data_IF_744097712032
#
_entry.id   IF_744097712032
#
_cell.length_a   1.000
_cell.length_b   1.000
_cell.length_c   1.000
_cell.angle_alpha   90.00
_cell.angle_beta   90.00
_cell.angle_gamma   90.00
#
_symmetry.space_group_name_H-M   'P 1'
#
loop_
_entity.id
_entity.type
_entity.pdbx_description
1 polymer ?
#
# COMPACT_ATOMS: atom_id res chain seq x y z
N UNK A 1 55.61 12.13 2.14
CA UNK A 1 55.17 10.63 2.25
C UNK A 1 53.56 10.74 2.13
N UNK A 2 52.80 11.40 1.57
CA UNK A 2 51.88 11.97 0.66
C UNK A 2 50.60 10.86 0.42
N UNK A 3 49.54 10.86 1.01
CA UNK A 3 48.73 10.17 0.53
C UNK A 3 48.03 9.93 0.03
N UNK A 4 47.89 9.01 -1.47
CA UNK A 4 46.48 9.07 -2.51
C UNK A 4 45.55 8.90 -2.27
N UNK A 5 44.46 9.97 -2.90
CA UNK A 5 43.18 9.92 -2.89
C UNK A 5 42.61 8.77 -3.77
N UNK A 6 41.55 8.08 -2.66
CA UNK A 6 40.90 6.79 -3.68
C UNK A 6 40.27 7.25 -4.62
N UNK A 7 39.95 6.12 -5.35
CA UNK A 7 39.77 6.70 -6.62
C UNK A 7 37.95 6.78 -6.89
N UNK A 8 37.56 7.61 -7.59
CA UNK A 8 36.18 7.96 -7.59
C UNK A 8 35.43 6.74 -7.74
N UNK A 9 34.48 6.50 -6.89
CA UNK A 9 33.08 5.43 -7.27
C UNK A 9 32.85 5.78 -8.88
N UNK A 10 33.30 4.49 -9.61
CA UNK A 10 33.09 4.30 -10.52
C UNK A 10 30.83 4.21 -11.03
N UNK A 11 30.39 5.74 -11.36
CA UNK A 11 29.04 5.43 -12.06
C UNK A 11 29.20 4.59 -12.81
N UNK A 12 28.46 3.47 -12.50
CA UNK A 12 27.96 2.31 -13.62
C UNK A 12 27.46 3.13 -15.03
N UNK A 13 27.68 2.62 -16.07
CA UNK A 13 26.98 3.03 -17.16
C UNK A 13 25.37 2.63 -17.19
N UNK A 14 24.69 3.43 -17.94
CA UNK A 14 22.92 3.92 -17.64
C UNK A 14 23.11 2.45 -19.25
N UNK A 15 22.74 1.37 -18.47
CA UNK A 15 22.34 -0.23 -19.13
C UNK A 15 22.52 -1.60 -18.61
N UNK A 16 23.51 -1.59 -17.91
CA UNK A 16 24.40 -2.65 -16.63
C UNK A 16 23.44 -2.26 -15.35
N UNK A 17 22.12 -2.81 -15.51
CA UNK A 17 21.08 -2.57 -14.04
C UNK A 17 21.25 -3.57 -13.35
N UNK A 18 21.33 -3.62 -12.03
CA UNK A 18 20.81 -4.50 -10.68
C UNK A 18 19.62 -4.09 -10.51
N UNK A 19 18.48 -4.86 -10.69
CA UNK A 19 17.33 -4.71 -10.39
C UNK A 19 16.82 -5.82 -8.81
N UNK A 20 15.91 -4.91 -8.10
CA UNK A 20 15.87 -5.86 -6.87
C UNK A 20 14.61 -6.50 -7.22
N UNK A 21 14.19 -7.58 -7.24
CA UNK A 21 13.20 -8.33 -7.68
C UNK A 21 12.90 -9.43 -6.41
N UNK A 22 11.57 -9.59 -6.03
CA UNK A 22 10.66 -10.46 -5.23
C UNK A 22 10.35 -11.79 -6.26
N UNK A 23 10.69 -12.80 -5.77
CA UNK A 23 10.45 -14.25 -6.23
C UNK A 23 9.24 -15.14 -5.72
N UNK A 24 7.83 -15.14 -6.37
CA UNK A 24 6.91 -15.96 -5.46
C UNK A 24 6.87 -17.52 -6.15
N UNK A 25 7.08 -18.44 -5.33
CA UNK A 25 6.33 -20.02 -5.62
C UNK A 25 4.65 -19.51 -6.35
N UNK A 26 3.88 -20.75 -5.94
CA UNK A 26 2.85 -20.46 -6.72
C UNK A 26 2.14 -20.29 -5.15
N UNK A 27 2.20 -21.57 -4.29
CA UNK A 27 2.03 -21.45 -2.96
C UNK A 27 1.92 -20.01 -2.15
N UNK A 28 3.28 -19.19 -2.27
CA UNK A 28 3.15 -18.10 -1.08
C UNK A 28 2.58 -16.86 -2.17
N UNK A 29 2.71 -17.12 -3.34
CA UNK A 29 1.58 -16.21 -4.10
C UNK A 29 0.40 -16.17 -3.01
N UNK A 30 -0.51 -17.38 -3.09
CA UNK A 30 -1.78 -17.50 -2.94
C UNK A 30 -2.10 -17.47 -1.93
N UNK A 31 -0.97 -17.51 -0.62
CA UNK A 31 -0.68 -17.12 0.68
C UNK A 31 -1.07 -15.32 0.60
N UNK A 32 0.02 -14.77 -0.17
CA UNK A 32 -0.10 -13.53 0.10
C UNK A 32 -0.95 -13.15 -0.57
N UNK A 33 -1.49 -13.37 -1.28
CA UNK A 33 -2.98 -12.62 -1.72
C UNK A 33 -4.28 -12.78 -0.60
N UNK A 34 -3.98 -13.72 -0.07
CA UNK A 34 -5.12 -14.38 1.17
C UNK A 34 -5.01 -13.84 2.43
N UNK A 35 -4.11 -13.14 2.76
CA UNK A 35 -3.47 -12.75 3.72
C UNK A 35 -3.88 -11.35 3.39
N UNK A 36 -3.90 -10.82 2.20
CA UNK A 36 -4.29 -9.14 2.08
C UNK A 36 -5.90 -9.38 1.92
N UNK A 37 -6.65 -10.43 0.97
CA UNK A 37 -8.46 -10.46 1.24
C UNK A 37 -8.67 -10.13 2.61
N UNK A 38 -7.93 -11.45 3.48
CA UNK A 38 -8.74 -11.42 5.16
C UNK A 38 -8.41 -10.01 5.48
N UNK A 39 -7.33 -9.05 5.58
CA UNK A 39 -7.11 -7.72 5.83
C UNK A 39 -8.35 -6.79 5.50
N UNK A 40 -8.87 -6.97 3.81
CA UNK A 40 -9.88 -6.31 2.91
C UNK A 40 -11.06 -6.38 3.52
N UNK A 41 -11.52 -8.09 3.82
CA UNK A 41 -12.26 -8.39 4.53
C UNK A 41 -12.89 -7.30 5.78
N UNK A 42 -11.67 -7.53 6.67
CA UNK A 42 -12.07 -7.24 8.35
C UNK A 42 -11.86 -5.80 8.20
N UNK A 43 -11.46 -4.94 7.16
CA UNK A 43 -11.95 -3.52 7.13
C UNK A 43 -13.57 -3.43 6.59
N UNK A 44 -13.90 -4.39 5.81
CA UNK A 44 -15.69 -4.37 5.39
C UNK A 44 -16.60 -4.68 6.03
N UNK A 45 -16.13 -5.83 7.09
CA UNK A 45 -16.46 -5.95 8.25
C UNK A 45 -16.80 -4.99 9.49
N UNK A 46 -15.69 -4.50 9.44
CA UNK A 46 -15.65 -3.56 10.64
C UNK A 46 -16.48 -2.21 10.05
N UNK A 47 -16.39 -1.95 9.03
CA UNK A 47 -17.34 -0.48 8.27
C UNK A 47 -18.80 -0.69 8.48
N UNK A 48 -19.07 -2.17 7.99
CA UNK A 48 -20.56 -2.88 7.66
C UNK A 48 -21.36 -2.48 9.50
N UNK A 49 -20.24 -3.27 10.51
CA UNK A 49 -20.33 -3.14 11.83
C UNK A 49 -20.67 -1.64 12.38
N UNK A 50 -20.13 -0.89 11.83
CA UNK A 50 -19.82 0.71 12.79
C UNK A 50 -20.79 1.20 11.91
N UNK A 51 -21.47 1.16 10.44
CA UNK A 51 -22.49 1.43 9.83
C UNK A 51 -24.04 0.99 10.74
N UNK A 52 -24.12 -0.25 10.99
CA UNK A 52 -24.73 -0.87 11.67
C UNK A 52 -25.34 -0.29 13.19
N UNK A 53 -24.09 0.20 14.03
CA UNK A 53 -24.49 0.93 14.75
C UNK A 53 -24.85 2.15 14.65
N UNK A 54 -24.55 2.55 14.05
CA UNK A 54 -24.85 4.22 13.78
C UNK A 54 -26.36 4.21 13.22
N UNK A 55 -26.89 3.38 12.79
CA UNK A 55 -28.20 3.26 11.97
C UNK A 55 -29.19 2.99 13.21
N UNK A 56 -28.63 2.04 13.99
CA UNK A 56 -29.35 1.06 15.00
C UNK A 56 -29.69 1.38 16.46
N UNK A 57 -28.22 3.14 16.50
CA UNK A 57 -28.18 3.38 17.70
C UNK A 57 -27.27 2.18 18.91
N UNK A 58 -27.49 1.11 18.45
CA UNK A 58 -26.53 0.00 19.04
C UNK A 58 -24.46 0.72 19.33
N UNK A 59 -24.83 -0.03 20.27
CA UNK A 59 -22.93 0.45 20.78
C UNK A 59 -22.23 -1.06 21.01
N UNK A 60 -22.21 -1.52 19.89
CA UNK A 60 -21.48 -3.17 20.05
C UNK A 60 -20.05 -3.06 19.43
N UNK A 61 -19.31 -2.12 18.88
CA UNK A 61 -18.01 -1.58 18.45
C UNK A 61 -18.05 -0.43 19.09
N UNK A 62 -17.12 -0.97 20.36
CA UNK A 62 -16.63 0.00 21.12
C UNK A 62 -15.17 0.08 21.12
N UNK A 63 -14.59 1.62 20.97
CA UNK A 63 -13.70 1.96 19.88
C UNK A 63 -12.19 1.08 20.24
N UNK A 64 -12.24 0.48 21.57
CA UNK A 64 -10.91 -0.35 21.62
C UNK A 64 -10.86 -1.40 20.58
N UNK A 65 -12.20 -2.01 20.80
CA UNK A 65 -12.19 -3.07 20.10
C UNK A 65 -12.23 -3.24 18.61
N UNK A 66 -12.69 -1.96 18.21
CA UNK A 66 -12.27 -1.69 16.95
C UNK A 66 -10.63 -1.35 16.24
N UNK A 67 -10.22 -1.02 17.12
CA UNK A 67 -8.85 -0.60 17.39
C UNK A 67 -8.24 -1.73 17.06
N UNK A 68 -7.98 -2.53 17.90
CA UNK A 68 -7.42 -3.96 17.99
C UNK A 68 -7.97 -5.06 16.74
N UNK A 69 -9.54 -5.14 16.58
CA UNK A 69 -9.87 -5.83 15.71
C UNK A 69 -9.56 -5.38 14.17
N UNK A 70 -8.68 -4.10 13.86
CA UNK A 70 -8.38 -3.75 12.46
C UNK A 70 -6.56 -3.98 12.75
N UNK A 71 -6.10 -3.42 14.14
CA UNK A 71 -4.63 -3.79 13.75
C UNK A 71 -4.22 -5.03 14.17
N UNK A 72 -5.19 -6.31 14.68
CA UNK A 72 -4.75 -7.42 14.49
C UNK A 72 -5.13 -8.04 13.34
N UNK A 73 -6.16 -8.03 13.06
CA UNK A 73 -7.25 -9.06 11.90
C UNK A 73 -6.97 -7.64 10.38
N UNK A 74 -6.56 -6.87 10.42
CA UNK A 74 -5.95 -6.17 8.96
C UNK A 74 -4.60 -5.48 9.17
N UNK A 75 -3.96 -5.36 10.17
CA UNK A 75 -2.22 -4.86 10.40
C UNK A 75 -1.63 -5.95 10.71
N UNK A 76 -2.21 -7.26 11.23
CA UNK A 76 -1.41 -8.76 11.09
C UNK A 76 -1.40 -9.23 10.12
N UNK A 77 -2.00 -9.34 9.41
CA UNK A 77 -1.24 -10.23 8.07
C UNK A 77 -1.34 -8.95 6.52
N UNK A 78 -0.87 -8.42 6.93
CA UNK A 78 -0.62 -7.14 6.16
C UNK A 78 0.69 -7.21 6.08
N UNK A 79 1.32 -7.43 7.83
CA UNK A 79 2.87 -7.53 8.08
C UNK A 79 3.20 -8.81 7.58
N UNK A 80 2.57 -9.29 8.01
CA UNK A 80 2.94 -11.35 7.52
C UNK A 80 3.14 -10.88 5.65
N UNK A 81 2.37 -10.49 5.11
CA UNK A 81 2.40 -10.64 3.78
C UNK A 81 3.93 -9.78 3.20
N UNK A 82 3.99 -8.54 3.97
CA UNK A 82 5.31 -7.59 3.90
C UNK A 82 6.54 -8.40 4.45
N UNK A 83 6.41 -9.42 5.37
CA UNK A 83 7.32 -10.02 5.92
C UNK A 83 7.82 -11.23 5.09
N UNK A 84 6.71 -11.99 4.29
CA UNK A 84 6.86 -12.95 3.29
C UNK A 84 7.31 -12.49 2.32
N UNK A 85 7.23 -11.26 1.71
CA UNK A 85 8.04 -10.73 0.58
C UNK A 85 9.37 -9.56 0.79
N UNK A 86 9.84 -9.96 2.60
CA UNK A 86 11.35 -9.20 2.46
C UNK A 86 11.78 -10.86 2.42
N UNK A 87 11.10 -11.66 2.63
CA UNK A 87 12.27 -13.41 3.10
C UNK A 87 12.81 -13.87 1.40
N UNK A 88 11.40 -13.79 0.50
CA UNK A 88 11.53 -13.72 -0.75
C UNK A 88 12.33 -12.39 -2.10
N UNK A 89 13.22 -11.98 -1.59
CA UNK A 89 14.05 -11.00 -2.28
C UNK A 89 15.36 -11.80 -2.80
N UNK A 90 15.44 -11.08 -4.50
CA UNK A 90 16.18 -11.69 -5.45
C UNK A 90 16.83 -10.13 -5.92
N UNK A 91 17.31 -10.57 -6.91
CA UNK A 91 18.35 -9.46 -7.53
C UNK A 91 18.31 -9.99 -8.77
N UNK A 92 17.99 -8.89 -10.11
CA UNK A 92 18.56 -9.03 -11.30
C UNK A 92 19.06 -8.52 -11.66
N UNK A 93 20.34 -9.17 -12.71
CA UNK A 93 21.50 -8.65 -13.18
C UNK A 93 21.25 -8.85 -14.86
N UNK A 94 21.15 -8.13 -15.34
CA UNK A 94 21.59 -8.37 -16.75
C UNK A 94 22.66 -8.06 -17.37
N UNK A 95 23.36 -9.14 -17.70
CA UNK A 95 24.73 -9.40 -18.44
C UNK A 95 24.18 -9.26 -20.18
N UNK A 96 25.93 -9.49 -20.85
CA UNK A 96 26.19 -9.31 -22.22
C UNK A 96 24.96 -10.15 -23.11
N UNK A 97 24.82 -11.61 -22.71
CA UNK A 97 23.97 -12.88 -23.16
C UNK A 97 23.04 -13.48 -22.19
N UNK A 98 23.09 -13.10 -20.99
CA UNK A 98 22.06 -13.58 -19.97
C UNK A 98 21.42 -12.72 -19.05
N UNK A 99 20.11 -13.29 -18.80
CA UNK A 99 20.10 -12.79 -17.49
C UNK A 99 19.99 -13.44 -16.16
N UNK A 100 20.80 -12.97 -15.93
CA UNK A 100 21.40 -13.58 -14.32
C UNK A 100 20.19 -13.18 -12.81
N UNK A 101 19.53 -14.11 -12.41
CA UNK A 101 18.91 -14.30 -11.40
C UNK A 101 19.31 -15.06 -9.98
N UNK A 102 20.16 -14.06 -9.30
CA UNK A 102 20.60 -14.06 -7.78
C UNK A 102 19.06 -13.85 -6.74
N UNK A 103 19.32 -14.91 -6.36
CA UNK A 103 18.61 -15.75 -4.90
C UNK A 103 19.35 -15.92 -4.31
N UNK A 104 18.55 -15.76 -2.98
CA UNK A 104 19.78 -16.02 -1.29
C UNK A 104 21.06 -17.44 -2.03
N UNK A 105 20.39 -18.19 -2.24
CA UNK A 105 21.51 -19.68 -2.22
C UNK A 105 21.66 -19.74 -3.53
N UNK A 106 20.84 -19.31 -4.54
CA UNK A 106 20.77 -19.76 -5.92
C UNK A 106 20.69 -18.77 -7.25
N UNK A 107 22.41 -18.96 -8.02
CA UNK A 107 22.03 -18.14 -8.99
C UNK A 107 21.61 -18.91 -10.86
N UNK A 108 20.86 -18.21 -11.35
CA UNK A 108 20.17 -18.82 -12.23
C UNK A 108 20.42 -17.66 -13.63
N UNK A 109 21.00 -18.23 -14.48
CA UNK A 109 21.75 -18.06 -15.80
C UNK A 109 20.14 -18.16 -16.54
N UNK A 110 20.14 -17.06 -17.26
CA UNK A 110 19.23 -17.67 -18.15
C UNK A 110 19.42 -16.82 -19.53
N UNK A 111 19.81 -18.21 -20.41
CA UNK A 111 20.41 -16.97 -21.88
C UNK A 111 19.10 -16.30 -22.66
N UNK A 112 19.42 -15.03 -23.28
CA UNK A 112 18.34 -14.29 -24.02
C UNK A 112 17.47 -15.38 -24.97
N UNK A 113 18.21 -15.85 -25.59
CA UNK A 113 18.09 -16.86 -26.73
C UNK A 113 17.00 -18.12 -26.12
N UNK A 114 16.60 -18.21 -24.78
CA UNK A 114 15.61 -19.39 -24.39
C UNK A 114 14.54 -18.30 -24.32
N UNK A 115 14.47 -17.41 -24.01
CA UNK A 115 13.78 -16.30 -23.82
C UNK A 115 12.50 -15.96 -24.77
N UNK A 116 11.65 -16.88 -25.16
CA UNK A 116 10.68 -16.52 -26.05
C UNK A 116 9.53 -15.42 -26.00
N UNK A 117 9.11 -15.27 -24.71
CA UNK A 117 7.83 -14.34 -24.56
C UNK A 117 8.36 -14.24 -22.78
N UNK A 118 7.62 -12.79 -22.62
CA UNK A 118 7.58 -12.30 -21.56
C UNK A 118 6.08 -12.06 -20.96
N UNK A 119 5.99 -12.51 -19.78
CA UNK A 119 3.99 -12.52 -19.87
C UNK A 119 3.66 -11.87 -18.84
N UNK A 120 3.25 -10.54 -18.69
CA UNK A 120 2.96 -9.94 -17.60
C UNK A 120 1.41 -10.91 -16.92
N UNK A 121 1.93 -10.63 -15.72
CA UNK A 121 0.18 -11.20 -14.99
C UNK A 121 -0.81 -10.55 -15.45
N UNK A 122 -2.28 -11.09 -15.71
CA UNK A 122 -3.66 -10.56 -15.66
C UNK A 122 -3.61 -9.71 -14.32
N UNK A 123 -3.76 -10.47 -13.30
CA UNK A 123 -4.11 -9.92 -11.79
C UNK A 123 -2.39 -9.45 -11.31
N UNK A 124 -2.54 -8.11 -10.96
CA UNK A 124 -1.21 -7.17 -10.38
C UNK A 124 -1.12 -7.21 -8.83
N UNK A 125 -1.58 -8.80 -8.22
CA UNK A 125 -1.76 -9.23 -6.71
C UNK A 125 -0.65 -10.38 -6.71
N UNK A 126 0.62 -10.27 -5.28
CA UNK A 126 0.13 -8.87 -4.42
C UNK A 126 1.10 -7.42 -5.13
N UNK A 127 1.47 -7.70 -6.23
CA UNK A 127 2.35 -6.17 -6.79
C UNK A 127 2.39 -6.76 -8.46
N UNK A 128 2.75 -6.12 -9.35
CA UNK A 128 3.19 -5.99 -10.50
C UNK A 128 4.60 -7.36 -11.14
N UNK A 129 3.78 -8.70 -10.95
CA UNK A 129 4.02 -9.92 -11.43
C UNK A 129 4.44 -9.89 -13.20
N UNK A 130 5.88 -10.75 -13.53
CA UNK A 130 6.31 -11.17 -14.77
C UNK A 130 6.05 -12.53 -14.91
N UNK A 131 6.50 -12.96 -16.04
CA UNK A 131 6.45 -14.31 -16.01
C UNK A 131 7.80 -14.93 -17.57
N UNK A 132 8.57 -15.81 -17.32
CA UNK A 132 9.25 -15.79 -18.51
C UNK A 132 9.01 -16.78 -18.84
N UNK A 133 8.49 -17.33 -20.11
CA UNK A 133 8.13 -18.45 -21.19
C UNK A 133 9.52 -18.28 -21.84
N UNK A 134 10.18 -19.84 -21.59
CA UNK A 134 11.60 -20.39 -22.17
C UNK A 134 11.12 -21.16 -23.64
N UNK A 135 12.26 -21.52 -24.17
CA UNK A 135 11.96 -22.43 -25.58
C UNK A 135 11.67 -23.20 -25.91
N UNK A 136 10.97 -24.29 -24.46
CA UNK A 136 10.63 -25.31 -24.41
C UNK A 136 9.16 -24.71 -24.84
N UNK A 137 8.14 -23.64 -24.32
CA UNK A 137 7.04 -23.56 -24.13
C UNK A 137 6.70 -23.62 -22.37
N UNK A 138 8.07 -23.96 -21.51
CA UNK A 138 7.52 -24.27 -20.13
C UNK A 138 7.96 -22.93 -19.59
N UNK A 139 7.43 -22.06 -19.06
CA UNK A 139 7.23 -21.17 -18.00
C UNK A 139 8.70 -21.08 -16.77
N UNK A 140 9.46 -20.23 -16.70
CA UNK A 140 10.26 -20.92 -15.47
C UNK A 140 9.51 -20.86 -14.08
N UNK A 141 9.60 -21.45 -13.11
CA UNK A 141 8.88 -21.91 -11.93
C UNK A 141 9.03 -20.78 -11.01
N UNK A 142 9.65 -19.60 -11.34
CA UNK A 142 9.41 -18.77 -10.33
C UNK A 142 9.10 -17.58 -11.40
N UNK A 143 7.93 -16.75 -10.45
CA UNK A 143 7.56 -15.41 -10.58
C UNK A 143 8.09 -14.49 -10.30
N UNK A 144 8.54 -13.95 -10.79
CA UNK A 144 8.96 -12.37 -10.53
C UNK A 144 7.87 -11.34 -10.43
N UNK A 145 8.07 -10.64 -9.24
CA UNK A 145 7.56 -9.48 -8.51
C UNK A 145 8.58 -8.46 -8.79
N UNK A 146 7.91 -7.36 -9.44
CA UNK A 146 8.81 -6.47 -9.50
C UNK A 146 8.31 -5.03 -9.05
N UNK A 147 8.99 -4.17 -8.25
CA UNK A 147 8.31 -2.45 -7.75
C UNK A 147 8.14 -1.77 -9.25
N UNK A 148 9.02 -2.07 -9.87
CA UNK A 148 9.08 -1.06 -11.33
C UNK A 148 9.68 -2.04 -12.84
N UNK A 149 8.58 -3.47 -13.46
CA UNK A 149 8.56 -3.76 -14.53
C UNK A 149 9.12 -3.27 -15.23
N UNK A 150 8.37 -2.02 -15.55
CA UNK A 150 8.73 -0.87 -16.75
C UNK A 150 10.49 -0.76 -17.21
N UNK A 151 11.28 -0.54 -16.13
CA UNK A 151 12.50 -0.35 -16.35
C UNK A 151 13.17 -1.59 -16.46
N UNK A 152 13.14 -2.78 -16.24
CA UNK A 152 13.57 -3.83 -16.30
C UNK A 152 13.42 -4.35 -17.83
N UNK A 153 11.76 -3.84 -18.55
CA UNK A 153 11.49 -4.76 -19.89
C UNK A 153 12.04 -3.43 -20.93
N UNK A 154 12.54 -2.19 -20.38
CA UNK A 154 12.96 -1.27 -21.29
C UNK A 154 14.13 -1.54 -21.63
N UNK A 155 14.92 -2.39 -20.03
CA UNK A 155 16.70 -2.68 -20.58
C UNK A 155 16.68 -4.26 -21.13
N UNK A 156 15.53 -4.73 -20.70
CA UNK A 156 15.56 -5.96 -21.92
C UNK A 156 15.39 -5.73 -23.16
N UNK A 157 14.70 -4.74 -23.31
CA UNK A 157 13.58 -4.21 -24.57
C UNK A 157 15.15 -4.08 -25.55
N UNK A 158 16.25 -3.21 -25.26
CA UNK A 158 17.22 -3.63 -26.34
C UNK A 158 17.74 -4.88 -26.67
N UNK A 159 17.57 -5.99 -25.99
CA UNK A 159 18.27 -7.64 -26.47
C UNK A 159 17.12 -8.36 -26.78
N UNK A 160 15.71 -7.83 -26.34
CA UNK A 160 14.88 -8.65 -26.74
C UNK A 160 13.62 -8.06 -27.02
N UNK A 161 12.85 -7.83 -28.96
CA UNK A 161 11.92 -7.44 -28.85
C UNK A 161 10.98 -8.10 -28.05
N UNK A 162 10.62 -8.99 -27.95
CA UNK A 162 9.51 -9.33 -26.97
C UNK A 162 9.39 -8.93 -25.17
N UNK A 163 10.17 -7.84 -25.04
CA UNK A 163 10.04 -7.44 -24.07
C UNK A 163 9.85 -5.76 -24.08
N UNK A 164 10.10 -5.52 -25.22
CA UNK A 164 9.40 -4.29 -25.57
C UNK A 164 7.46 -4.32 -25.74
N UNK A 165 7.39 -5.45 -26.54
CA UNK A 165 5.71 -5.43 -26.67
C UNK A 165 5.13 -5.41 -25.97
N UNK A 166 5.80 -5.88 -24.40
CA UNK A 166 4.91 -6.43 -23.22
C UNK A 166 4.78 -4.92 -22.41
N UNK A 167 5.36 -3.65 -22.80
CA UNK A 167 5.45 -2.74 -21.82
C UNK A 167 3.81 -1.96 -22.01
N UNK A 168 3.28 -2.66 -23.15
CA UNK A 168 2.45 -1.72 -23.10
C UNK A 168 0.96 -2.11 -22.63
N UNK A 169 1.46 -3.78 -22.06
CA UNK A 169 0.26 -4.19 -21.20
C UNK A 169 -0.50 -3.75 -20.46
N UNK A 170 -1.99 -4.05 -19.83
CA UNK A 170 -2.63 -2.95 -19.03
C UNK A 170 -1.74 -3.03 -17.67
N UNK A 171 -1.78 -4.56 -17.24
CA UNK A 171 -1.36 -4.73 -15.96
C UNK A 171 0.00 -3.82 -15.45
N UNK A 172 1.03 -3.61 -16.52
CA UNK A 172 2.16 -3.06 -16.49
C UNK A 172 1.59 -1.38 -16.38
N UNK A 173 0.96 -1.09 -17.00
CA UNK A 173 0.46 0.50 -16.83
C UNK A 173 -0.36 0.85 -15.63
N UNK A 174 -1.27 0.04 -14.91
CA UNK A 174 -1.43 -0.18 -13.56
C UNK A 174 -0.50 0.07 -12.87
N UNK A 175 0.67 -0.75 -12.79
CA UNK A 175 1.74 -0.84 -11.63
C UNK A 175 2.85 0.10 -11.73
N UNK A 176 2.40 0.95 -13.17
CA UNK A 176 3.34 2.34 -13.63
C UNK A 176 2.18 3.79 -12.49
N UNK A 177 1.34 3.66 -12.87
CA UNK A 177 0.32 4.32 -12.28
C UNK A 177 0.51 4.20 -10.79
N UNK A 178 0.07 3.13 -10.31
CA UNK A 178 0.35 2.73 -8.33
C UNK A 178 1.76 3.02 -8.32
N UNK A 179 3.00 2.79 -8.72
CA UNK A 179 4.44 3.50 -8.52
C UNK A 179 4.07 5.09 -7.75
N UNK A 180 3.95 5.80 -9.04
CA UNK A 180 4.17 7.40 -9.05
C UNK A 180 3.76 8.14 -7.74
N UNK A 181 2.48 7.22 -7.56
CA UNK A 181 1.79 8.13 -6.21
C UNK A 181 2.04 7.26 -4.59
N UNK A 182 2.62 6.03 -4.68
CA UNK A 182 3.01 5.12 -3.44
C UNK A 182 4.40 5.73 -2.35
N UNK A 183 4.75 6.71 -3.18
CA UNK A 183 5.77 7.08 -2.16
C UNK A 183 5.50 8.02 -1.26
N UNK A 184 4.40 8.05 -0.23
CA UNK A 184 4.04 8.67 0.66
C UNK A 184 5.05 9.28 2.02
N UNK A 185 5.50 10.22 2.35
CA UNK A 185 6.19 10.81 3.38
C UNK A 185 5.90 9.98 5.02
N UNK A 186 6.70 9.87 5.53
CA UNK A 186 6.56 9.58 7.11
C UNK A 186 5.68 10.67 7.37
N UNK A 187 6.34 12.44 6.88
CA UNK A 187 5.19 13.04 7.43
C UNK A 187 3.67 13.03 7.29
N UNK A 188 3.56 13.38 5.84
CA UNK A 188 1.91 12.26 5.50
C UNK A 188 1.82 11.55 6.17
N UNK A 189 2.24 10.34 6.58
CA UNK A 189 1.53 9.16 7.34
C UNK A 189 1.05 9.87 8.74
N UNK A 190 2.42 10.69 9.54
CA UNK A 190 2.04 11.30 10.48
C UNK A 190 0.70 12.12 11.23
N UNK A 191 0.76 13.22 10.01
CA UNK A 191 -0.53 13.83 9.46
C UNK A 191 -1.73 13.32 9.17
N UNK A 192 -1.77 12.28 8.75
CA UNK A 192 -2.91 11.38 8.36
C UNK A 192 -3.12 10.77 9.62
N UNK A 193 -2.21 9.59 9.93
CA UNK A 193 -3.25 8.91 10.69
C UNK A 193 -2.79 9.05 12.55
N UNK A 194 -2.18 10.60 12.76
CA UNK A 194 -1.78 11.03 13.73
C UNK A 194 -2.48 12.51 14.21
N UNK A 195 -1.92 13.60 13.35
CA UNK A 195 -2.77 14.49 13.97
C UNK A 195 -3.56 15.56 13.77
N UNK A 196 -4.34 14.46 12.13
CA UNK A 196 -6.19 14.40 12.39
C UNK A 196 -6.85 14.41 12.99
N UNK A 197 -6.86 12.90 13.36
CA UNK A 197 -7.88 12.54 14.71
C UNK A 197 -7.62 12.77 15.75
N UNK A 198 -6.41 13.29 15.99
CA UNK A 198 -6.00 13.70 17.51
C UNK A 198 -6.82 15.14 17.52
N UNK A 199 -6.52 16.14 16.42
CA UNK A 199 -7.35 17.42 16.25
C UNK A 199 -9.06 17.02 16.49
N UNK A 200 -9.17 16.21 15.79
CA UNK A 200 -10.83 15.96 15.96
C UNK A 200 -11.29 15.39 17.41
N UNK A 201 -10.22 14.80 17.94
CA UNK A 201 -10.42 14.16 19.05
C UNK A 201 -10.68 15.13 20.16
N UNK A 202 -9.71 16.49 20.12
CA UNK A 202 -9.34 16.99 21.14
C UNK A 202 -10.57 17.94 21.12
N UNK A 203 -10.91 18.02 19.95
CA UNK A 203 -12.22 19.04 19.45
C UNK A 203 -13.49 18.27 20.53
N UNK A 204 -13.36 17.31 19.95
CA UNK A 204 -14.74 16.24 20.63
C UNK A 204 -15.18 15.95 21.71
N UNK A 205 -13.68 15.90 22.46
CA UNK A 205 -13.65 15.39 23.66
C UNK A 205 -14.14 17.10 24.60
N UNK A 206 -13.09 18.14 23.80
CA UNK A 206 -13.23 19.38 24.88
C UNK A 206 -15.47 19.61 24.83
N UNK A 207 -15.51 19.27 23.45
CA UNK A 207 -17.64 19.56 23.64
C UNK A 207 -18.18 18.67 24.58
N UNK A 208 -18.09 16.92 25.12
CA UNK A 208 -18.11 16.46 25.99
C UNK A 208 -17.56 16.84 27.17
N UNK A 209 -16.55 17.29 27.62
CA UNK A 209 -16.26 18.03 28.63
C UNK A 209 -17.36 18.92 29.47
N UNK A 210 -17.17 19.69 28.13
CA UNK A 210 -18.34 21.25 28.56
C UNK A 210 -19.87 20.54 28.67
N UNK A 211 -20.49 19.46 28.02
CA UNK A 211 -21.46 19.25 27.78
C UNK A 211 -21.87 18.40 29.35
N UNK A 212 -20.67 17.46 29.86
CA UNK A 212 -21.20 16.69 31.13
C UNK A 212 -20.54 17.09 32.46
N UNK A 213 -19.32 17.99 32.27
CA UNK A 213 -18.54 18.67 33.53
C UNK A 213 -19.03 19.89 33.25
N UNK A 214 -19.44 20.96 32.48
CA UNK A 214 -19.66 22.03 33.07
C UNK A 214 -18.24 22.88 32.27
N UNK A 215 -17.46 22.58 32.23
CA UNK A 215 -15.80 23.20 31.67
C UNK A 215 -14.72 22.18 31.43
N UNK A 216 -13.62 22.60 30.89
CA UNK A 216 -13.14 22.15 29.83
C UNK A 216 -12.08 20.79 30.88
N UNK A 217 -12.02 21.03 32.26
CA UNK A 217 -11.29 20.08 33.01
C UNK A 217 -12.39 19.71 34.08
N UNK A 218 -13.90 20.22 33.75
CA UNK A 218 -14.65 19.51 35.11
C UNK A 218 -14.10 17.98 35.73
N UNK A 219 -13.83 17.01 34.85
CA UNK A 219 -13.70 16.07 34.55
C UNK A 219 -12.10 15.65 35.93
N UNK A 220 -11.05 16.23 35.26
CA UNK A 220 -10.27 16.56 35.97
C UNK A 220 -10.53 16.94 37.53
N UNK A 221 -11.24 18.07 37.77
CA UNK A 221 -11.11 18.58 38.77
C UNK A 221 -11.78 17.38 40.06
N UNK A 222 -13.08 16.41 39.41
CA UNK A 222 -14.08 16.25 39.96
C UNK A 222 -13.38 14.49 40.56
N UNK A 223 -12.76 13.90 39.83
CA UNK A 223 -12.18 12.28 39.44
C UNK A 223 -10.62 12.30 38.97
N UNK A 224 -9.72 13.33 38.76
CA UNK A 224 -8.87 13.27 38.87
C UNK A 224 -7.47 13.41 37.29
N UNK A 225 -6.68 12.83 37.14
CA UNK A 225 -5.55 13.00 35.93
C UNK A 225 -6.04 11.57 35.26
N UNK A 226 -5.97 10.38 35.92
CA UNK A 226 -6.08 9.46 35.29
C UNK A 226 -7.41 9.05 34.23
N UNK A 227 -8.78 9.53 35.51
CA UNK A 227 -9.93 9.43 34.68
C UNK A 227 -10.21 10.58 33.52
N UNK A 228 -9.80 11.50 33.33
CA UNK A 228 -9.52 12.50 32.51
C UNK A 228 -8.65 11.91 31.25
N UNK A 229 -7.78 11.77 31.72
CA UNK A 229 -6.80 10.68 29.90
C UNK A 229 -6.85 10.17 29.66
N UNK A 230 -7.77 8.62 30.16
CA UNK A 230 -8.57 7.81 30.08
C UNK A 230 -9.24 8.12 28.98
N UNK A 231 -10.43 8.71 29.36
CA UNK A 231 -11.60 9.09 28.51
C UNK A 231 -11.32 10.14 27.34
N UNK A 232 -9.94 10.83 27.39
CA UNK A 232 -9.51 11.76 26.31
C UNK A 232 -8.76 10.33 25.15
N UNK A 233 -8.36 9.70 26.10
CA UNK A 233 -7.44 8.29 25.26
C UNK A 233 -8.51 7.38 24.26
N UNK A 234 -9.78 7.18 25.21
CA UNK A 234 -10.41 6.33 24.52
C UNK A 234 -11.51 6.90 23.25
N UNK A 235 -11.72 8.43 23.40
CA UNK A 235 -11.78 9.36 22.39
C UNK A 235 -11.47 9.13 21.31
N UNK A 236 -9.80 9.66 21.36
CA UNK A 236 -8.98 9.76 20.18
C UNK A 236 -8.74 8.48 19.68
N UNK A 237 -8.83 7.52 20.09
CA UNK A 237 -8.59 5.68 19.73
C UNK A 237 -9.98 5.39 18.75
N UNK A 238 -11.17 5.91 19.35
CA UNK A 238 -12.60 6.07 18.34
C UNK A 238 -12.41 6.67 17.71
N UNK A 239 -11.96 7.94 17.17
CA UNK A 239 -11.91 8.83 15.96
C UNK A 239 -10.83 8.39 15.24
N UNK A 240 -9.78 7.90 15.37
CA UNK A 240 -8.56 7.15 14.81
C UNK A 240 -9.32 6.03 14.46
N UNK A 241 -9.61 4.88 14.85
CA UNK A 241 -10.36 3.77 14.32
C UNK A 241 -11.37 3.90 12.84
N UNK A 242 -12.34 5.06 13.21
CA UNK A 242 -13.56 5.35 12.21
C UNK A 242 -12.64 5.67 11.44
N UNK A 243 -11.74 6.95 11.75
CA UNK A 243 -10.87 7.39 10.04
C UNK A 243 -9.71 6.21 9.39
N UNK A 244 -9.05 5.15 10.39
CA UNK A 244 -8.94 4.28 9.67
C UNK A 244 -9.51 3.31 8.96
N UNK A 245 -10.78 3.48 8.97
CA UNK A 245 -12.48 2.43 8.26
C UNK A 245 -12.02 3.02 7.45
N UNK A 246 -12.91 4.43 7.28
CA UNK A 246 -13.23 4.97 5.99
C UNK A 246 -12.22 5.15 5.54
N UNK A 247 -10.84 5.82 5.56
CA UNK A 247 -9.57 5.40 4.88
C UNK A 247 -9.54 3.93 4.13
N UNK A 248 -9.52 2.97 4.94
CA UNK A 248 -9.62 2.09 3.98
C UNK A 248 -10.61 1.58 3.06
N UNK A 249 -11.80 2.12 3.20
CA UNK A 249 -12.77 1.90 2.40
C UNK A 249 -12.93 2.60 1.18
N UNK A 250 -12.52 3.65 1.08
CA UNK A 250 -11.81 4.99 0.30
C UNK A 250 -10.93 4.39 -0.60
N UNK A 251 -9.82 4.00 -0.19
CA UNK A 251 -8.66 2.74 -0.87
C UNK A 251 -9.40 1.72 -1.52
N UNK A 252 -10.13 1.20 -0.81
CA UNK A 252 -11.04 -0.15 -1.92
C UNK A 252 -11.52 0.56 -3.11
N UNK A 253 -12.35 1.41 -2.72
CA UNK A 253 -12.86 2.00 -4.19
C UNK A 253 -11.72 2.49 -5.14
N UNK A 254 -11.03 3.41 -4.73
CA UNK A 254 -9.78 3.95 -5.62
C UNK A 254 -9.00 2.90 -6.49
N UNK A 255 -8.68 1.36 -5.35
CA UNK A 255 -8.21 0.58 -6.46
C UNK A 255 -8.94 -0.36 -7.30
N UNK A 256 -10.05 -0.34 -6.83
CA UNK A 256 -11.46 -1.07 -7.87
C UNK A 256 -11.56 0.01 -9.20
N UNK A 257 -11.61 1.04 -8.95
CA UNK A 257 -11.96 2.10 -9.61
C UNK A 257 -10.57 2.07 -10.46
N UNK A 258 -9.61 1.90 -10.44
CA UNK A 258 -8.35 2.43 -10.79
C UNK A 258 -7.99 1.13 -11.59
N UNK A 259 -8.27 -0.16 -10.97
CA UNK A 259 -7.99 -1.40 -11.87
C UNK A 259 -9.06 -1.01 -12.91
N UNK A 260 -10.20 -1.18 -13.01
CA UNK A 260 -11.40 -1.20 -14.11
C UNK A 260 -10.72 -0.08 -14.97
N UNK A 261 -10.04 0.82 -14.89
CA UNK A 261 -10.14 1.91 -15.41
C UNK A 261 -8.91 1.56 -16.84
N UNK A 262 -8.21 0.85 -16.38
CA UNK A 262 -6.65 0.36 -16.85
C UNK A 262 -7.29 -0.48 -17.85
N UNK A 263 -8.18 -1.44 -17.66
CA UNK A 263 -8.72 -2.52 -18.79
C UNK A 263 -9.72 -1.52 -19.52
N UNK A 264 -10.70 -0.73 -19.17
CA UNK A 264 -11.24 0.01 -20.04
C UNK A 264 -10.41 1.34 -20.87
N UNK A 265 -10.07 2.24 -19.99
CA UNK A 265 -9.18 3.19 -20.76
C UNK A 265 -8.29 3.48 -20.49
N UNK A 266 -7.06 2.51 -20.78
CA UNK A 266 -5.93 2.12 -20.93
C UNK A 266 -5.10 3.56 -21.24
N UNK A 267 -5.52 3.93 -22.01
CA UNK A 267 -4.80 5.64 -22.14
C UNK A 267 -4.81 7.01 -20.85
N UNK A 268 -6.39 6.66 -20.10
CA UNK A 268 -6.11 7.82 -19.04
C UNK A 268 -5.82 7.37 -17.99
N UNK A 269 -5.43 6.01 -17.64
CA UNK A 269 -5.68 5.43 -16.31
C UNK A 269 -4.63 5.89 -15.51
N UNK A 270 -3.52 7.14 -15.91
CA UNK A 270 -2.57 7.56 -15.22
C UNK A 270 -3.10 8.73 -14.56
N UNK A 271 -4.15 9.30 -15.21
CA UNK A 271 -4.50 10.52 -15.07
C UNK A 271 -6.24 10.35 -13.97
N UNK A 272 -6.85 9.50 -14.49
CA UNK A 272 -7.78 8.63 -13.60
C UNK A 272 -7.22 8.14 -12.23
N UNK A 273 -6.01 7.58 -12.24
CA UNK A 273 -5.61 7.09 -10.53
C UNK A 273 -5.30 8.33 -9.77
N UNK A 274 -4.89 9.40 -10.48
CA UNK A 274 -3.96 10.92 -9.91
C UNK A 274 -5.54 11.61 -9.18
N UNK A 275 -6.71 11.65 -10.48
CA UNK A 275 -7.60 12.40 -9.67
C UNK A 275 -8.21 11.55 -8.60
N UNK A 276 -8.10 9.86 -8.66
CA UNK A 276 -8.95 9.52 -7.34
C UNK A 276 -8.29 9.52 -6.14
N UNK A 277 -6.81 9.39 -6.21
CA UNK A 277 -5.93 9.61 -4.77
C UNK A 277 -6.41 11.47 -4.54
N UNK A 278 -6.38 12.21 -5.26
CA UNK A 278 -6.51 13.69 -4.86
C UNK A 278 -8.10 13.56 -4.27
N UNK A 279 -9.06 13.37 -4.73
CA UNK A 279 -10.32 12.96 -3.95
C UNK A 279 -10.05 12.72 -2.98
N UNK A 280 -9.55 11.61 -2.76
CA UNK A 280 -9.38 10.85 -1.24
C UNK A 280 -8.86 11.71 -0.53
N UNK A 281 -7.22 12.46 -1.01
CA UNK A 281 -6.75 13.48 -0.24
C UNK A 281 -7.95 14.50 0.37
N UNK A 282 -8.19 14.96 -0.63
CA UNK A 282 -9.48 16.02 -0.32
C UNK A 282 -11.06 15.45 0.31
N UNK A 283 -11.50 14.31 0.19
CA UNK A 283 -12.50 13.88 1.34
C UNK A 283 -11.68 13.28 2.75
N UNK A 284 -10.54 13.32 2.79
CA UNK A 284 -9.80 13.08 4.33
C UNK A 284 -9.57 14.00 4.94
N UNK A 285 -8.81 15.02 3.81
CA UNK A 285 -8.08 15.94 4.86
C UNK A 285 -9.04 17.78 4.56
N UNK A 286 -10.26 17.45 3.92
CA UNK A 286 -11.24 18.84 3.72
C UNK A 286 -12.82 18.33 4.21
N UNK A 287 -12.56 17.66 3.41
CA UNK A 287 -14.80 16.93 3.79
C UNK A 287 -14.63 16.77 5.44
N UNK A 288 -13.97 15.93 5.90
CA UNK A 288 -14.19 15.24 6.87
C UNK A 288 -14.05 16.37 8.08
N UNK A 289 -12.92 17.05 8.09
CA UNK A 289 -12.82 18.68 9.24
C UNK A 289 -14.09 19.14 8.99
N UNK A 290 -14.21 20.10 8.01
CA UNK A 290 -15.23 20.92 7.21
C UNK A 290 -16.65 20.04 7.64
N UNK A 291 -16.66 19.14 7.49
CA UNK A 291 -17.94 18.41 8.02
C UNK A 291 -18.65 18.70 9.49
N UNK A 292 -16.99 18.57 10.50
CA UNK A 292 -17.41 18.41 11.93
C UNK A 292 -17.46 19.63 12.56
N UNK A 293 -16.34 20.73 12.08
CA UNK A 293 -16.65 22.44 11.62
C UNK A 293 -18.29 22.71 11.70
N UNK A 294 -18.93 22.55 10.60
CA UNK A 294 -20.28 22.62 10.11
C UNK A 294 -21.09 22.18 11.03
N UNK A 295 -21.14 21.24 11.77
CA UNK A 295 -21.71 20.72 12.82
C UNK A 295 -21.45 21.29 13.61
N UNK A 296 -20.31 21.52 14.43
CA UNK A 296 -20.55 21.91 15.54
C UNK A 296 -20.49 23.54 15.70
N UNK A 297 -20.60 24.32 14.32
CA UNK A 297 -21.46 25.95 14.20
C UNK A 297 -22.78 26.31 13.98
N UNK A 298 -23.30 25.34 13.54
CA UNK A 298 -24.54 24.70 13.13
C UNK A 298 -25.54 24.58 14.83
#
# INVERSE_FOLDING_TARGET
MADAPDPPAETSPPGRGEFKVQTYGPATRALAVALRLAALLNVLYVAAHIATDIVTGSRTAPPLAVALGITLFSGGPLLLALLLGRIHRGKVKIEAHTLALTLRRERFEIPFDSIQAIRPWRVPLPGSGLRLVLGSNRSFQRRLVLRDPARLLSALGEHLPAARATLDHPALRFAEARRTHGRRSLLYLVAKYGLIPLALAIVLFRLHQYIMYGGPFGQYHLFGLGPYLGAFLMRWVGVLGALVVYAGLVRIVVEVVALGATYLLPLRAKGLRRAAEILTDIAYFVLIPAYVLVHLLA
#
